data_IF_583514618282
#
_entry.id   IF_583514618282
#
_cell.length_a   1.000
_cell.length_b   1.000
_cell.length_c   1.000
_cell.angle_alpha   90.00
_cell.angle_beta   90.00
_cell.angle_gamma   90.00
#
_symmetry.space_group_name_H-M   'P 1'
#
loop_
_entity.id
_entity.type
_entity.pdbx_description
1 polymer ?
#
# COMPACT_ATOMS: atom_id res chain seq x y z
N UNK A 1 22.24 4.25 17.74
CA UNK A 1 23.05 4.75 16.09
C UNK A 1 22.11 5.32 15.21
N UNK A 2 22.90 6.56 14.55
CA UNK A 2 21.77 6.90 13.80
C UNK A 2 22.58 6.29 12.25
N UNK A 3 21.28 6.62 11.42
CA UNK A 3 21.74 6.10 9.95
C UNK A 3 21.63 7.15 8.98
N UNK A 4 22.69 7.05 8.15
CA UNK A 4 23.43 7.83 7.23
C UNK A 4 23.30 7.24 5.97
N UNK A 5 22.41 6.32 5.04
CA UNK A 5 22.24 5.63 3.90
C UNK A 5 21.15 5.42 3.49
N UNK A 6 20.15 7.02 3.57
CA UNK A 6 19.45 6.96 2.66
C UNK A 6 19.12 7.00 0.93
N UNK A 7 20.19 7.44 0.68
CA UNK A 7 20.38 6.75 -0.93
C UNK A 7 20.36 5.31 -1.29
N UNK A 8 20.20 4.16 -0.20
CA UNK A 8 20.14 3.09 -0.66
C UNK A 8 18.68 2.52 0.15
N UNK A 9 18.83 2.87 1.07
CA UNK A 9 17.46 2.42 1.19
C UNK A 9 16.46 3.13 2.57
N UNK A 10 15.31 3.59 2.74
CA UNK A 10 14.79 4.10 3.90
C UNK A 10 13.45 3.41 4.50
N UNK A 11 13.66 3.04 6.25
CA UNK A 11 12.10 2.48 6.79
C UNK A 11 10.71 3.13 5.57
N UNK A 12 10.02 2.12 5.72
CA UNK A 12 8.93 3.07 5.04
C UNK A 12 8.21 3.64 5.99
N UNK A 13 7.70 4.89 5.16
CA UNK A 13 6.62 5.78 6.15
C UNK A 13 5.77 4.94 6.66
N UNK A 14 4.85 5.07 8.50
CA UNK A 14 4.33 4.58 8.92
C UNK A 14 2.93 3.95 8.07
N UNK A 15 2.65 4.98 7.66
CA UNK A 15 1.17 5.74 6.61
C UNK A 15 1.29 4.64 5.43
N UNK A 16 3.07 4.28 4.52
CA UNK A 16 2.90 3.25 3.62
C UNK A 16 3.24 1.89 4.29
N UNK A 17 3.36 1.59 5.22
CA UNK A 17 3.23 0.54 5.50
C UNK A 17 1.86 0.35 6.01
N UNK A 18 1.03 0.63 6.32
CA UNK A 18 -0.60 0.73 7.13
C UNK A 18 -1.12 0.31 5.77
N UNK A 19 -1.07 0.86 4.65
CA UNK A 19 -1.65 1.12 3.36
C UNK A 19 -1.17 -0.36 2.44
N UNK A 20 -0.17 -0.69 2.76
CA UNK A 20 0.54 -2.27 2.13
C UNK A 20 -0.30 -3.52 2.60
N UNK A 21 -0.53 -3.41 4.17
CA UNK A 21 -1.48 -4.03 5.06
C UNK A 21 -2.43 -3.92 4.33
N UNK A 22 -3.22 -3.21 4.12
CA UNK A 22 -4.69 -2.81 3.65
C UNK A 22 -5.09 -3.78 2.65
N UNK A 23 -4.06 -3.34 1.49
CA UNK A 23 -3.75 -4.00 0.79
C UNK A 23 -3.81 -5.01 0.65
N UNK A 24 -3.06 -6.04 1.20
CA UNK A 24 -2.61 -7.31 1.15
C UNK A 24 -4.01 -7.85 1.59
N UNK A 25 -4.69 -7.47 3.02
CA UNK A 25 -5.37 -8.21 3.34
C UNK A 25 -6.97 -7.82 2.06
N UNK A 26 -7.40 -6.67 1.96
CA UNK A 26 -8.47 -6.04 1.26
C UNK A 26 -8.53 -5.38 0.10
N UNK A 27 -7.54 -5.27 -0.26
CA UNK A 27 -7.36 -4.38 -1.91
C UNK A 27 -6.43 -5.64 -2.91
N UNK A 28 -6.63 -6.97 -2.71
CA UNK A 28 -5.24 -7.66 -3.33
C UNK A 28 -5.87 -7.76 -5.25
N UNK A 29 -7.24 -7.37 -5.07
CA UNK A 29 -7.20 -7.70 -6.45
C UNK A 29 -7.07 -6.27 -7.49
N UNK A 30 -7.42 -6.79 -8.79
CA UNK A 30 -6.88 -5.91 -9.66
C UNK A 30 -8.21 -4.46 -9.70
N UNK A 31 -7.30 -3.21 -9.24
CA UNK A 31 -8.30 -1.92 -9.44
C UNK A 31 -9.12 -1.55 -10.77
N UNK A 32 -9.20 -1.98 -11.65
CA UNK A 32 -9.25 -2.10 -12.82
C UNK A 32 -10.68 -2.99 -12.93
N UNK A 33 -10.81 -3.94 -12.45
CA UNK A 33 -12.16 -4.57 -12.77
C UNK A 33 -13.52 -4.10 -11.29
N UNK A 34 -14.43 -3.93 -12.31
CA UNK A 34 -15.79 -3.49 -11.97
C UNK A 34 -16.38 -4.54 -11.00
N UNK A 35 -15.93 -5.34 -9.92
CA UNK A 35 -16.24 -5.95 -9.33
C UNK A 35 -16.11 -5.79 -8.41
N UNK A 36 -16.56 -6.74 -6.92
CA UNK A 36 -16.87 -6.26 -5.72
C UNK A 36 -15.24 -5.84 -5.58
N UNK A 37 -14.63 -6.97 -5.36
CA UNK A 37 -13.10 -7.09 -4.74
C UNK A 37 -12.21 -5.97 -6.09
N UNK A 38 -12.14 -5.66 -6.91
CA UNK A 38 -11.69 -4.27 -7.96
C UNK A 38 -11.83 -3.30 -7.10
N UNK A 39 -13.27 -2.83 -6.96
CA UNK A 39 -14.01 -1.78 -6.35
C UNK A 39 -13.27 -1.78 -4.95
N UNK A 40 -13.00 -2.47 -4.52
CA UNK A 40 -12.38 -2.48 -3.42
C UNK A 40 -11.18 -1.60 -2.98
N UNK A 41 -10.34 -2.60 -4.19
CA UNK A 41 -8.79 -2.46 -4.29
C UNK A 41 -8.90 -0.68 -4.56
N UNK A 42 -9.91 -0.26 -5.97
CA UNK A 42 -9.56 0.90 -6.23
C UNK A 42 -9.76 2.37 -5.28
N UNK A 43 -10.71 1.68 -4.41
CA UNK A 43 -11.61 2.72 -3.01
C UNK A 43 -9.74 2.54 -2.11
N UNK A 44 -8.98 1.58 -2.47
CA UNK A 44 -7.71 1.80 -1.25
C UNK A 44 -6.86 2.58 -1.57
N UNK A 45 -6.66 2.30 -2.92
CA UNK A 45 -5.47 2.65 -3.96
C UNK A 45 -5.60 4.46 -3.68
N UNK A 46 -7.23 4.88 -3.87
CA UNK A 46 -7.48 6.50 -4.16
C UNK A 46 -7.27 6.68 -2.94
N UNK A 47 -6.88 6.39 -1.58
CA UNK A 47 -7.07 6.85 0.01
C UNK A 47 -5.73 7.46 0.14
#
# INVERSE_FOLDING_TARGET
MAYFDSASSVPLHPVARQALLAALDEGWADPARLHREGRRARMLLDA
#
